data_IF_183607613940
#
_entry.id   IF_183607613940
#
_cell.length_a   1.000
_cell.length_b   1.000
_cell.length_c   1.000
_cell.angle_alpha   90.00
_cell.angle_beta   90.00
_cell.angle_gamma   90.00
#
_symmetry.space_group_name_H-M   'P 1'
#
loop_
_entity.id
_entity.type
_entity.pdbx_description
1 polymer ?
#
# COMPACT_ATOMS: atom_id res chain seq x y z
N UNK A 1 -0.51 -20.17 39.56
CA UNK A 1 -0.28 -19.21 38.48
C UNK A 1 0.30 -19.65 37.60
N UNK A 2 0.25 -19.78 36.22
CA UNK A 2 0.71 -20.46 35.21
C UNK A 2 1.93 -19.22 34.60
N UNK A 3 3.09 -20.06 34.52
CA UNK A 3 4.38 -19.99 33.45
C UNK A 3 3.93 -18.71 32.20
N UNK A 4 3.42 -19.14 31.22
CA UNK A 4 2.80 -18.99 30.25
C UNK A 4 1.71 -17.74 30.80
N UNK A 5 1.05 -16.89 31.82
CA UNK A 5 0.12 -15.80 32.12
C UNK A 5 1.03 -14.28 32.65
N UNK A 6 2.33 -15.26 33.04
CA UNK A 6 3.68 -14.54 33.49
C UNK A 6 4.64 -13.68 32.55
N UNK A 7 4.66 -14.69 31.44
CA UNK A 7 5.28 -14.38 30.27
C UNK A 7 4.80 -13.52 29.35
N UNK A 8 3.10 -13.32 29.06
CA UNK A 8 2.30 -12.56 28.34
C UNK A 8 1.98 -11.01 29.43
N UNK A 9 2.25 -11.38 30.24
CA UNK A 9 2.15 -10.02 30.89
C UNK A 9 3.65 -9.24 30.98
N UNK A 10 4.94 -10.16 30.82
CA UNK A 10 6.38 -9.32 30.47
C UNK A 10 6.50 -8.93 29.43
N UNK A 11 5.45 -10.02 28.56
CA UNK A 11 5.55 -9.23 26.82
C UNK A 11 4.81 -8.19 26.56
N UNK A 12 4.10 -8.04 27.10
CA UNK A 12 2.81 -7.00 26.30
C UNK A 12 3.14 -5.82 27.46
N UNK A 13 4.00 -5.20 28.78
CA UNK A 13 4.42 -3.96 29.23
C UNK A 13 5.62 -3.97 28.28
N UNK A 14 6.66 -4.75 27.97
CA UNK A 14 7.90 -4.35 27.05
C UNK A 14 7.49 -3.95 25.94
N UNK A 15 6.64 -3.99 25.03
CA UNK A 15 5.69 -4.09 23.71
C UNK A 15 5.05 -2.80 24.25
N UNK A 16 4.52 -2.65 25.38
CA UNK A 16 3.67 -0.79 25.52
C UNK A 16 4.66 0.10 25.78
N UNK A 17 5.93 -0.43 26.03
CA UNK A 17 7.52 0.55 26.61
C UNK A 17 7.93 0.68 25.34
N UNK A 18 8.08 -0.22 24.22
CA UNK A 18 8.22 0.13 22.72
C UNK A 18 7.35 1.06 21.90
N UNK A 19 6.09 0.41 22.19
CA UNK A 19 5.36 1.43 21.12
C UNK A 19 5.52 3.39 21.87
N UNK A 20 5.56 3.08 23.36
CA UNK A 20 5.81 4.51 23.87
C UNK A 20 7.09 5.09 23.04
N UNK A 21 8.25 4.67 23.11
CA UNK A 21 9.23 4.58 22.47
C UNK A 21 9.05 5.56 20.80
N UNK A 22 8.53 4.39 20.36
CA UNK A 22 8.27 4.47 18.70
C UNK A 22 7.39 5.66 18.55
N UNK A 23 6.38 6.22 19.40
CA UNK A 23 5.27 7.10 19.61
C UNK A 23 6.12 8.57 18.73
N UNK A 24 7.11 8.73 19.69
CA UNK A 24 8.22 10.14 19.62
C UNK A 24 8.51 9.87 17.84
N UNK A 25 8.93 8.84 17.08
CA UNK A 25 9.36 8.98 16.24
C UNK A 25 8.06 9.52 15.00
N UNK A 26 7.03 8.56 15.15
CA UNK A 26 5.45 8.38 14.55
C UNK A 26 5.03 10.41 13.99
N UNK A 27 6.08 11.43 14.58
CA UNK A 27 5.85 12.79 14.30
C UNK A 27 5.62 12.75 13.00
N UNK A 28 4.44 13.33 12.31
CA UNK A 28 4.43 13.72 11.19
C UNK A 28 4.70 15.73 10.84
N UNK A 29 5.57 15.74 10.36
CA UNK A 29 6.24 17.51 9.83
C UNK A 29 5.34 17.84 8.49
N UNK A 30 4.12 18.43 8.54
CA UNK A 30 3.05 18.75 7.59
C UNK A 30 4.20 19.36 6.29
N UNK A 31 5.15 20.46 6.74
CA UNK A 31 5.96 21.09 5.55
C UNK A 31 6.75 20.50 4.95
N UNK A 32 7.14 19.08 5.84
CA UNK A 32 8.05 18.41 4.81
C UNK A 32 7.01 17.27 4.04
N UNK A 33 5.89 17.11 4.40
CA UNK A 33 5.28 16.36 3.60
C UNK A 33 4.45 17.15 2.35
N UNK A 34 4.44 18.24 2.67
CA UNK A 34 3.89 19.37 1.25
C UNK A 34 5.33 19.69 0.55
N UNK A 35 6.49 19.56 1.00
CA UNK A 35 7.60 20.02 0.13
C UNK A 35 7.57 18.61 -1.13
N UNK A 36 7.60 17.40 -0.34
CA UNK A 36 7.78 16.26 -0.86
C UNK A 36 6.66 15.77 -2.50
N UNK A 37 5.26 16.47 -1.42
CA UNK A 37 4.38 16.44 -2.77
C UNK A 37 4.29 17.22 -3.81
N UNK A 38 5.32 18.52 -3.55
CA UNK A 38 5.61 19.09 -4.34
C UNK A 38 6.44 19.12 -5.42
N UNK A 39 7.54 18.73 -4.90
CA UNK A 39 8.98 18.27 -5.33
C UNK A 39 8.58 17.22 -6.65
N UNK A 40 7.60 16.23 -6.49
CA UNK A 40 6.83 15.29 -7.08
C UNK A 40 5.95 15.20 -7.93
N UNK A 41 5.03 15.96 -7.78
CA UNK A 41 3.77 16.48 -8.33
C UNK A 41 4.39 17.40 -9.65
N UNK A 42 5.00 18.35 -9.51
CA UNK A 42 5.51 19.84 -10.31
C UNK A 42 6.03 19.30 -11.28
N UNK A 43 7.45 18.22 -11.08
CA UNK A 43 8.06 17.42 -12.31
C UNK A 43 7.13 16.51 -12.43
N UNK A 44 6.02 15.69 -12.27
CA UNK A 44 5.63 14.71 -13.05
C UNK A 44 4.36 15.42 -13.79
N UNK A 45 4.08 16.48 -13.72
CA UNK A 45 3.14 17.14 -14.43
C UNK A 45 3.93 17.94 -15.67
N UNK A 46 5.08 18.47 -15.43
CA UNK A 46 6.00 18.61 -16.37
C UNK A 46 6.38 18.04 -17.45
N UNK A 47 6.69 17.17 -16.74
CA UNK A 47 7.29 15.81 -17.84
C UNK A 47 5.92 15.15 -19.03
N UNK A 48 5.15 15.25 -18.27
CA UNK A 48 4.07 14.54 -18.91
C UNK A 48 3.40 15.10 -19.67
N UNK A 49 3.23 16.53 -19.65
CA UNK A 49 2.91 17.65 -20.18
C UNK A 49 4.07 17.82 -21.40
N UNK A 50 4.98 17.49 -21.47
CA UNK A 50 6.53 17.49 -22.31
C UNK A 50 5.92 16.29 -23.43
N UNK A 51 6.17 15.47 -22.72
CA UNK A 51 5.98 14.11 -23.34
C UNK A 51 5.02 14.03 -24.49
N UNK A 52 3.49 14.76 -23.84
CA UNK A 52 2.64 15.18 -24.69
C UNK A 52 2.75 16.24 -26.25
N UNK A 53 3.68 17.12 -26.04
CA UNK A 53 3.69 18.30 -26.72
C UNK A 53 4.86 17.71 -27.40
N UNK A 54 5.89 16.87 -27.04
CA UNK A 54 7.24 16.55 -27.80
C UNK A 54 6.00 15.22 -28.96
N UNK A 55 5.25 14.44 -28.68
CA UNK A 55 4.68 14.43 -30.05
C UNK A 55 4.41 14.49 -31.13
N UNK A 56 4.20 16.16 -30.93
CA UNK A 56 3.85 16.81 -32.23
C UNK A 56 5.34 17.04 -33.23
N UNK A 57 6.60 16.96 -32.75
CA UNK A 57 8.19 16.91 -32.94
C UNK A 57 8.56 15.73 -33.44
N UNK A 58 7.71 14.60 -33.01
CA UNK A 58 8.27 12.85 -33.25
C UNK A 58 8.15 11.93 -31.92
N UNK A 59 8.27 10.44 -32.23
CA UNK A 59 7.68 9.97 -31.15
C UNK A 59 9.19 10.04 -30.31
N UNK A 60 9.95 9.95 -30.44
CA UNK A 60 11.52 9.78 -29.76
C UNK A 60 11.86 10.59 -29.13
N UNK A 61 11.03 11.70 -28.84
CA UNK A 61 11.92 12.87 -28.27
C UNK A 61 10.39 12.72 -27.02
N UNK A 62 9.30 12.06 -27.42
CA UNK A 62 8.42 11.83 -26.01
C UNK A 62 8.65 10.61 -25.48
N UNK A 63 9.43 9.80 -25.93
CA UNK A 63 9.93 8.52 -25.40
C UNK A 63 11.42 8.85 -24.27
N UNK A 64 11.87 9.95 -23.97
CA UNK A 64 12.86 10.98 -23.93
C UNK A 64 12.00 11.56 -22.09
N UNK A 65 10.92 11.65 -22.55
CA UNK A 65 10.32 12.42 -21.46
C UNK A 65 9.49 11.86 -20.80
N UNK A 66 8.86 10.78 -21.15
CA UNK A 66 7.76 9.81 -20.71
C UNK A 66 8.88 8.75 -19.82
N UNK A 67 10.05 8.57 -19.51
CA UNK A 67 10.46 7.77 -18.86
C UNK A 67 10.97 8.92 -17.15
N UNK A 68 11.27 10.16 -17.28
CA UNK A 68 11.27 10.56 -15.89
C UNK A 68 9.78 10.73 -15.33
N UNK A 69 8.39 11.21 -16.65
CA UNK A 69 7.32 10.81 -16.10
C UNK A 69 6.72 9.80 -15.27
N UNK A 70 7.21 8.63 -15.54
CA UNK A 70 7.10 7.10 -15.00
C UNK A 70 7.94 7.42 -13.75
N UNK A 71 8.90 7.71 -13.52
CA UNK A 71 10.02 7.59 -12.69
C UNK A 71 8.67 8.52 -11.28
N UNK A 72 8.76 9.71 -11.37
CA UNK A 72 7.82 10.60 -10.78
C UNK A 72 6.43 9.90 -10.33
N UNK A 73 5.56 9.24 -11.20
CA UNK A 73 4.34 8.09 -11.00
C UNK A 73 4.89 7.06 -10.26
N UNK A 74 5.78 7.00 -10.08
CA UNK A 74 6.23 5.78 -9.31
C UNK A 74 6.34 6.16 -7.60
N UNK A 75 6.96 7.23 -7.90
CA UNK A 75 6.90 8.57 -6.45
C UNK A 75 5.74 9.23 -6.22
N UNK A 76 4.68 9.00 -6.92
CA UNK A 76 3.52 9.62 -6.83
C UNK A 76 2.70 8.26 -5.74
N UNK A 77 3.06 6.80 -6.48
CA UNK A 77 2.75 5.49 -6.00
C UNK A 77 2.92 5.70 -4.54
N UNK A 78 4.90 5.92 -4.14
CA UNK A 78 5.04 5.60 -2.81
C UNK A 78 4.46 6.78 -1.58
N UNK A 79 4.24 7.97 -2.78
CA UNK A 79 3.56 9.09 -1.63
C UNK A 79 2.05 8.55 -1.06
N UNK A 80 1.26 7.85 -2.25
CA UNK A 80 -0.17 7.30 -1.86
C UNK A 80 0.39 6.23 -0.56
N UNK A 81 1.04 5.79 -1.17
CA UNK A 81 1.75 3.86 -0.03
C UNK A 81 1.20 5.12 1.33
N UNK A 82 2.45 5.91 1.75
CA UNK A 82 1.95 6.26 2.98
C UNK A 82 1.05 7.31 3.57
N UNK A 83 0.53 8.14 2.25
CA UNK A 83 -1.02 8.59 2.91
C UNK A 83 -1.66 7.03 3.38
N UNK A 84 -2.06 5.97 2.74
CA UNK A 84 -2.59 5.01 3.05
C UNK A 84 -2.26 4.68 4.57
N UNK A 85 -1.18 5.04 4.97
CA UNK A 85 -0.84 4.47 6.41
C UNK A 85 -1.56 5.41 7.55
N UNK A 86 -1.91 6.50 6.96
CA UNK A 86 -2.05 8.07 7.74
C UNK A 86 -1.12 8.77 8.17
N UNK A 87 0.28 8.71 8.05
CA UNK A 87 1.63 9.26 8.38
C UNK A 87 1.61 10.73 7.49
N UNK A 88 1.11 10.63 6.28
CA UNK A 88 1.82 11.64 5.60
C UNK A 88 1.42 13.30 5.97
N UNK A 89 -0.18 13.80 6.32
CA UNK A 89 -0.43 15.20 6.51
C UNK A 89 -1.00 14.70 8.24
N UNK A 90 -0.71 15.16 8.96
CA UNK A 90 -1.33 15.35 10.57
C UNK A 90 -2.95 15.37 10.58
N UNK A 91 -3.49 15.68 9.50
CA UNK A 91 -5.02 15.60 8.99
C UNK A 91 -5.83 14.73 8.11
N UNK A 92 -6.81 13.46 8.48
CA UNK A 92 -7.06 12.63 7.92
C UNK A 92 -8.01 12.98 6.88
N UNK A 93 -8.47 13.85 7.09
CA UNK A 93 -9.25 14.53 6.03
C UNK A 93 -8.20 15.01 4.42
N UNK A 94 -7.43 15.68 4.92
CA UNK A 94 -5.93 16.04 3.78
C UNK A 94 -5.82 14.66 3.75
N UNK A 95 -5.40 13.47 3.93
CA UNK A 95 -4.87 12.39 3.60
C UNK A 95 -5.78 11.80 2.74
N UNK A 96 -6.55 11.42 2.85
CA UNK A 96 -7.87 10.65 2.28
C UNK A 96 -8.01 11.17 1.19
N UNK A 97 -8.14 12.47 1.23
CA UNK A 97 -9.03 13.42 -0.21
C UNK A 97 -7.00 13.38 -1.43
N UNK A 98 -6.13 14.01 -0.46
CA UNK A 98 -4.60 13.39 -1.29
C UNK A 98 -4.20 11.93 -2.14
N UNK A 99 -4.90 11.07 -1.50
CA UNK A 99 -4.72 9.64 -1.83
C UNK A 99 -5.54 9.74 -2.74
N UNK A 100 -6.66 10.05 -2.82
CA UNK A 100 -7.99 9.50 -3.87
C UNK A 100 -7.35 10.44 -5.10
N UNK A 101 -7.13 11.68 -5.11
CA UNK A 101 -6.77 12.20 -6.27
C UNK A 101 -5.20 11.34 -6.76
N UNK A 102 -4.19 11.04 -6.24
CA UNK A 102 -3.55 10.45 -6.52
C UNK A 102 -3.54 9.22 -7.21
N UNK A 103 -4.62 8.95 -6.32
CA UNK A 103 -5.08 7.15 -7.10
C UNK A 103 -6.11 7.20 -8.39
N UNK A 104 -6.49 8.25 -8.86
CA UNK A 104 -7.06 8.56 -10.34
C UNK A 104 -5.44 8.73 -11.22
N UNK A 105 -4.47 9.57 -10.39
CA UNK A 105 -3.13 9.61 -11.39
C UNK A 105 -2.97 8.56 -11.84
N UNK A 106 -2.29 7.94 -10.91
CA UNK A 106 -1.84 6.06 -11.15
C UNK A 106 -2.73 5.30 -11.46
N UNK A 107 -4.36 5.75 -11.49
CA UNK A 107 -4.90 4.58 -12.38
C UNK A 107 -5.46 3.13 -11.04
N UNK A 108 -5.27 3.43 -10.22
CA UNK A 108 -5.19 2.64 -8.69
C UNK A 108 -6.25 2.57 -7.90
N UNK A 109 -6.69 2.03 -7.85
CA UNK A 109 -8.00 2.31 -6.82
C UNK A 109 -7.73 2.50 -5.19
N UNK A 110 -8.15 3.55 -4.58
CA UNK A 110 -7.45 4.22 -3.47
C UNK A 110 -8.27 2.76 -2.35
N UNK A 111 -9.53 2.80 -2.26
CA UNK A 111 -10.29 2.00 -1.32
C UNK A 111 -9.92 0.14 -1.02
N UNK A 112 -9.81 -0.16 -2.68
CA UNK A 112 -9.13 -1.42 -3.05
C UNK A 112 -7.69 -1.78 -2.45
N UNK A 113 -6.89 -0.63 -2.78
CA UNK A 113 -5.96 -0.92 -2.72
C UNK A 113 -5.17 -1.04 -0.90
N UNK A 114 -6.15 0.13 -0.57
CA UNK A 114 -5.90 0.23 1.17
C UNK A 114 -5.78 -0.99 1.81
N UNK A 115 -6.79 -2.00 1.59
CA UNK A 115 -7.87 -2.70 2.04
C UNK A 115 -6.82 -3.92 1.70
N UNK A 116 -6.36 -4.18 0.11
CA UNK A 116 -5.07 -5.30 0.18
C UNK A 116 -4.34 -5.17 0.62
N UNK A 117 -3.62 -3.91 0.87
CA UNK A 117 -2.07 -2.94 1.12
C UNK A 117 -2.47 -3.71 2.59
N UNK A 118 -3.35 -3.45 3.78
CA UNK A 118 -3.94 -3.63 4.57
C UNK A 118 -3.04 -5.17 5.09
N UNK A 119 -4.45 -5.96 4.45
CA UNK A 119 -4.86 -7.54 4.39
C UNK A 119 -3.28 -8.14 4.36
N UNK A 120 -2.15 -7.42 3.08
CA UNK A 120 -0.87 -7.73 2.82
C UNK A 120 0.38 -7.31 4.37
N UNK A 121 -0.01 -6.57 4.49
CA UNK A 121 0.43 -6.19 6.16
C UNK A 121 0.86 -7.25 7.00
N UNK A 122 -0.54 -7.47 7.10
CA UNK A 122 -1.13 -8.13 8.15
C UNK A 122 -0.76 -9.97 8.27
N UNK A 123 -0.45 -10.60 7.12
CA UNK A 123 -0.27 -11.26 6.92
C UNK A 123 1.43 -11.65 6.28
N UNK A 124 2.35 -10.80 5.99
CA UNK A 124 3.27 -10.42 5.12
C UNK A 124 4.48 -11.26 6.16
N UNK A 125 4.94 -12.59 5.46
CA UNK A 125 6.03 -13.21 6.65
C UNK A 125 5.73 -14.14 7.67
N UNK A 126 4.17 -14.14 7.81
CA UNK A 126 3.47 -15.35 8.64
C UNK A 126 3.01 -16.62 7.52
N UNK A 127 4.17 -17.42 7.76
CA UNK A 127 3.90 -18.44 6.82
C UNK A 127 3.28 -19.48 7.59
N UNK A 128 2.18 -19.27 8.48
CA UNK A 128 1.25 -20.18 9.27
C UNK A 128 -0.32 -19.41 8.23
N UNK A 129 -0.23 -18.18 8.50
CA UNK A 129 -1.24 -17.10 7.70
C UNK A 129 -0.85 -16.86 6.25
N UNK A 130 -1.02 -18.28 5.28
CA UNK A 130 -0.71 -17.64 3.55
C UNK A 130 -2.25 -17.40 3.11
N UNK A 131 -2.26 -16.09 2.62
CA UNK A 131 -3.38 -15.32 2.00
C UNK A 131 -3.06 -14.35 1.21
N UNK A 132 -4.28 -13.69 1.01
CA UNK A 132 -4.47 -12.81 -0.33
C UNK A 132 -3.62 -11.22 -0.21
N UNK A 133 -2.80 -11.37 -0.68
CA UNK A 133 -1.77 -10.02 -0.66
C UNK A 133 -0.31 -10.17 -0.56
N UNK A 134 -0.39 -11.57 0.49
CA UNK A 134 1.42 -12.11 0.00
C UNK A 134 1.95 -12.63 -1.14
N UNK A 135 3.30 -12.62 -0.60
CA UNK A 135 4.02 -13.99 -2.00
C UNK A 135 4.35 -15.16 -1.59
N UNK A 136 4.25 -16.06 -2.03
CA UNK A 136 4.43 -17.06 -1.70
C UNK A 136 5.53 -17.67 -0.64
N UNK A 137 6.01 -17.62 -0.05
CA UNK A 137 6.98 -17.99 0.68
C UNK A 137 7.21 -19.46 0.98
N UNK A 138 7.70 -20.67 0.54
CA UNK A 138 8.36 -21.81 1.09
C UNK A 138 9.52 -21.89 2.45
N UNK A 139 9.46 -23.09 3.26
CA UNK A 139 10.21 -23.08 4.13
C UNK A 139 11.50 -23.95 3.69
N UNK A 140 12.74 -23.95 4.15
CA UNK A 140 13.36 -24.58 3.81
C UNK A 140 13.53 -26.27 3.60
N UNK A 141 12.38 -26.42 4.23
CA UNK A 141 11.84 -28.33 4.20
C UNK A 141 11.06 -28.37 3.09
N UNK A 142 9.71 -27.18 2.91
CA UNK A 142 9.12 -27.37 1.67
C UNK A 142 9.82 -27.05 0.62
N UNK A 143 10.73 -26.11 0.73
CA UNK A 143 11.69 -26.19 -0.78
C UNK A 143 12.34 -27.59 -1.08
N UNK A 144 12.97 -27.70 0.04
CA UNK A 144 13.87 -29.47 -0.07
C UNK A 144 12.76 -30.59 -0.80
N UNK A 145 11.86 -30.77 -0.23
CA UNK A 145 10.87 -31.64 -0.81
C UNK A 145 9.90 -31.16 -2.32
N UNK A 146 9.99 -30.29 -2.97
CA UNK A 146 10.22 -29.76 -3.82
C UNK A 146 11.30 -30.77 -4.86
N UNK A 147 10.43 -31.29 -6.35
CA UNK A 147 10.85 -31.35 -7.27
C UNK A 147 11.92 -30.67 -8.11
N UNK A 148 13.09 -31.41 -8.67
CA UNK A 148 13.52 -30.47 -9.49
C UNK A 148 13.02 -29.52 -10.59
N UNK A 149 12.00 -29.91 -10.72
CA UNK A 149 10.66 -28.77 -12.20
C UNK A 149 10.18 -27.62 -10.74
N UNK A 150 9.69 -28.00 -9.76
CA UNK A 150 9.49 -27.36 -8.62
C UNK A 150 10.84 -26.27 -7.99
N UNK A 151 11.40 -26.86 -8.36
CA UNK A 151 12.34 -26.03 -7.33
C UNK A 151 13.29 -24.68 -8.78
N UNK A 152 12.94 -25.24 -9.87
CA UNK A 152 13.21 -23.97 -11.01
C UNK A 152 12.20 -23.42 -11.27
N UNK A 153 10.69 -23.51 -11.36
CA UNK A 153 9.91 -22.90 -10.87
C UNK A 153 9.25 -21.79 -9.88
N UNK A 154 10.10 -22.61 -8.25
CA UNK A 154 10.16 -21.34 -7.18
C UNK A 154 11.22 -19.89 -7.42
N UNK A 155 12.01 -20.63 -8.25
CA UNK A 155 13.15 -19.58 -8.42
C UNK A 155 12.64 -18.33 -9.48
N UNK A 156 12.35 -18.85 -9.88
CA UNK A 156 11.57 -18.18 -11.12
C UNK A 156 11.00 -17.02 -10.81
N UNK A 157 9.66 -17.78 -10.01
CA UNK A 157 8.31 -17.01 -9.83
C UNK A 157 9.27 -15.92 -8.71
N UNK A 158 10.63 -15.90 -7.42
CA UNK A 158 10.73 -15.28 -6.91
C UNK A 158 11.74 -14.30 -7.42
N UNK A 159 12.35 -14.54 -8.75
CA UNK A 159 13.32 -14.10 -9.95
C UNK A 159 13.08 -12.47 -9.66
N UNK A 160 14.19 -11.81 -9.31
CA UNK A 160 12.95 -10.13 -9.03
C UNK A 160 12.86 -9.58 -10.40
N UNK A 161 13.30 -10.06 -11.63
CA UNK A 161 12.59 -9.63 -12.62
C UNK A 161 11.28 -10.20 -12.82
N UNK A 162 10.70 -11.42 -12.83
CA UNK A 162 9.75 -11.87 -12.91
C UNK A 162 8.57 -10.94 -11.64
N UNK A 163 9.18 -11.21 -10.52
CA UNK A 163 8.28 -10.45 -9.47
C UNK A 163 8.15 -9.01 -9.94
N UNK A 164 8.86 -8.18 -10.15
CA UNK A 164 8.74 -6.62 -10.03
C UNK A 164 8.54 -6.29 -11.71
N UNK A 165 9.02 -6.84 -12.78
CA UNK A 165 8.42 -6.76 -13.94
C UNK A 165 7.16 -7.46 -14.59
N UNK A 166 7.00 -9.05 -14.72
CA UNK A 166 5.79 -9.55 -15.17
C UNK A 166 4.55 -10.06 -13.78
N UNK A 167 5.04 -9.72 -12.90
CA UNK A 167 4.42 -9.46 -11.12
C UNK A 167 3.22 -8.08 -11.00
N UNK A 168 4.57 -7.12 -11.23
CA UNK A 168 3.89 -5.89 -10.80
C UNK A 168 2.84 -5.54 -12.33
N UNK A 169 3.62 -5.47 -13.09
CA UNK A 169 2.77 -5.63 -14.83
C UNK A 169 1.12 -5.92 -14.47
N UNK A 170 1.23 -7.34 -14.36
CA UNK A 170 -0.17 -7.95 -13.78
C UNK A 170 -1.04 -7.41 -12.81
N UNK A 171 -0.42 -7.28 -11.42
CA UNK A 171 -1.11 -6.23 -10.66
C UNK A 171 -1.92 -5.10 -10.99
N UNK A 172 -1.04 -3.95 -11.55
CA UNK A 172 -0.75 -2.70 -12.01
C UNK A 172 -2.43 -2.56 -13.41
N UNK A 173 -1.91 -3.45 -14.28
CA UNK A 173 -3.04 -3.18 -15.49
C UNK A 173 -4.27 -4.32 -15.40
N UNK A 174 -3.84 -5.42 -14.28
CA UNK A 174 -5.41 -5.85 -14.69
C UNK A 174 -5.77 -6.43 -12.91
N UNK A 175 -5.31 -6.66 -12.32
CA UNK A 175 -5.75 -6.67 -10.47
C UNK A 175 -6.14 -4.99 -10.37
N UNK A 176 -5.66 -4.34 -10.74
CA UNK A 176 -6.02 -2.91 -9.69
C UNK A 176 -6.97 -1.84 -10.73
N UNK A 177 -7.10 -2.60 -11.98
CA UNK A 177 -8.07 -2.04 -13.12
C UNK A 177 -9.41 -2.42 -12.99
N UNK A 178 -9.75 -3.86 -12.66
CA UNK A 178 -10.76 -4.60 -12.75
C UNK A 178 -11.25 -5.35 -11.44
N UNK A 179 -11.94 -4.92 -10.73
CA UNK A 179 -12.90 -5.03 -9.30
C UNK A 179 -12.61 -6.67 -9.10
N UNK A 180 -11.89 -7.32 -9.54
CA UNK A 180 -12.05 -8.70 -9.02
C UNK A 180 -12.30 -9.50 -7.87
N UNK A 181 -13.95 -9.04 -7.49
CA UNK A 181 -13.94 -9.77 -6.06
C UNK A 181 -14.49 -9.24 -4.74
N UNK A 182 -14.84 -7.93 -4.94
CA UNK A 182 -15.42 -7.08 -4.04
C UNK A 182 -16.87 -6.48 -4.78
N UNK A 183 -17.51 -6.41 -5.57
CA UNK A 183 -18.82 -5.75 -6.03
C UNK A 183 -19.59 -6.64 -5.38
N UNK A 184 -20.08 -6.06 -4.32
CA UNK A 184 -20.68 -6.77 -3.21
C UNK A 184 -21.13 -5.96 -2.51
N UNK A 185 -20.48 -4.90 -1.73
CA UNK A 185 -20.86 -3.87 -1.01
C UNK A 185 -21.45 -2.60 -1.72
N UNK A 186 -21.69 -2.68 -2.80
CA UNK A 186 -22.15 -1.35 -3.19
C UNK A 186 -23.34 -0.95 -3.46
N UNK A 187 -24.28 -2.47 -3.28
CA UNK A 187 -25.98 -2.31 -3.58
C UNK A 187 -26.72 -1.67 -2.57
N UNK A 188 -26.24 -1.39 -1.10
CA UNK A 188 -26.88 -1.24 0.09
C UNK A 188 -26.57 0.43 0.17
N UNK A 189 -25.50 0.70 -0.06
CA UNK A 189 -25.31 2.30 -0.25
C UNK A 189 -26.17 3.25 -0.96
N UNK A 190 -27.22 2.80 -1.53
CA UNK A 190 -28.36 3.90 -1.96
C UNK A 190 -29.69 3.77 -1.41
N UNK A 191 -29.29 3.79 0.08
CA UNK A 191 -30.40 3.92 1.05
C UNK A 191 -30.56 4.87 2.41
N UNK A 192 -28.82 5.48 2.17
CA UNK A 192 -27.78 5.96 3.05
C UNK A 192 -27.91 7.34 2.66
N UNK A 193 -28.94 8.09 2.42
CA UNK A 193 -29.40 10.06 2.19
C UNK A 193 -29.70 10.44 2.88
N UNK A 194 -30.24 10.05 4.43
CA UNK A 194 -30.61 10.92 5.62
C UNK A 194 -29.49 10.76 6.67
N UNK A 195 -29.30 12.22 7.56
CA UNK A 195 -29.13 12.22 8.55
C UNK A 195 -27.72 11.94 9.58
N UNK A 196 -26.97 10.74 9.36
CA UNK A 196 -26.13 10.43 9.95
C UNK A 196 -24.40 11.02 9.95
N UNK A 197 -23.91 11.80 10.01
CA UNK A 197 -22.44 12.38 9.85
C UNK A 197 -22.20 12.35 11.04
N UNK A 198 -22.91 12.17 12.20
CA UNK A 198 -21.91 11.96 13.31
C UNK A 198 -21.60 10.85 14.18
N UNK A 199 -21.83 9.87 13.24
CA UNK A 199 -21.40 8.55 13.92
C UNK A 199 -20.91 7.46 13.55
N UNK A 200 -19.90 7.69 12.28
CA UNK A 200 -18.39 6.88 11.67
C UNK A 200 -17.23 7.36 12.06
N UNK A 201 -16.55 8.06 13.09
CA UNK A 201 -15.71 7.82 13.50
C UNK A 201 -14.85 7.14 14.02
N UNK A 202 -15.41 5.62 13.87
CA UNK A 202 -14.88 4.63 14.68
C UNK A 202 -14.32 3.69 13.17
N UNK A 203 -14.54 4.60 12.04
CA UNK A 203 -13.58 3.44 11.00
C UNK A 203 -12.10 3.68 11.19
N UNK A 204 -11.78 5.33 11.52
CA UNK A 204 -10.38 5.47 11.58
C UNK A 204 -9.83 4.95 12.96
N UNK A 205 -10.80 4.90 14.18
CA UNK A 205 -10.33 4.27 15.34
C UNK A 205 -10.13 2.45 15.54
N UNK A 206 -11.18 1.75 14.09
CA UNK A 206 -10.92 0.79 14.12
C UNK A 206 -9.52 0.21 13.37
N UNK A 207 -9.29 0.87 12.25
CA UNK A 207 -7.82 1.02 11.47
C UNK A 207 -6.97 1.56 12.14
N UNK A 208 -6.91 1.98 13.79
CA UNK A 208 -6.06 2.35 14.89
C UNK A 208 -5.75 1.10 15.85
N UNK A 209 -7.05 1.13 15.86
CA UNK A 209 -7.35 -0.54 16.68
C UNK A 209 -6.20 -1.84 16.14
N UNK A 210 -6.43 -1.89 15.00
CA UNK A 210 -5.83 -3.22 13.81
C UNK A 210 -4.53 -2.88 14.07
N UNK A 211 -3.60 -1.64 13.75
CA UNK A 211 -2.43 -1.33 13.94
C UNK A 211 -1.70 -1.50 15.71
N UNK A 212 -2.40 -1.39 16.68
CA UNK A 212 -2.07 -1.69 17.93
C UNK A 212 -1.85 -3.60 18.20
N UNK A 213 -3.08 -3.81 17.39
CA UNK A 213 -3.51 -5.57 18.38
C UNK A 213 -2.44 -5.90 16.71
N UNK A 214 -1.50 -5.57 15.98
CA UNK A 214 -0.71 -6.37 15.01
C UNK A 214 0.27 -5.95 15.35
N UNK A 215 1.01 -5.08 16.26
CA UNK A 215 2.49 -4.51 16.66
C UNK A 215 2.23 -5.16 18.43
N UNK A 216 1.41 -5.93 19.07
CA UNK A 216 1.58 -6.71 20.19
C UNK A 216 1.66 -8.35 19.46
#
# INVERSE_FOLDING_TARGET
MNAMTLADHAGGETEKAWLKILSNYCKHVIGRSLYELAVTLIPFVFFWAAAWAALHFGYWLGLIFIIPAAGFLLRLLMLRHDCGHGSFLGVWRLVDWTGRVISVLTLTLCDYWRRAHAEHHASAGDLDERGVGDTTTLTVAEYRALTGRGKVGYRLYRHPLVMFGIGSAFLFLFKQRLPFGMMRVGATAADFNDGDQRHDRNFGDRYVNIKVQLAA
#
